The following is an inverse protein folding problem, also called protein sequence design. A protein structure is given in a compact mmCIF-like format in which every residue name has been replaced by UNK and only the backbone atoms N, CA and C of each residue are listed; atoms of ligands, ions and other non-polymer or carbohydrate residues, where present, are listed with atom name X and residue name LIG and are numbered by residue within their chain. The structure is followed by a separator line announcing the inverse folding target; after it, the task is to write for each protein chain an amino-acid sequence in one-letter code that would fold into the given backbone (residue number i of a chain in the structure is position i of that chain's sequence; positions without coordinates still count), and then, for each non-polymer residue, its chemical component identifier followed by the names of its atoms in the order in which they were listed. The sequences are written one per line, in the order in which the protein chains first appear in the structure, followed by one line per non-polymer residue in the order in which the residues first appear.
data_IF_598378406834
#
_entry.id   IF_598378406834
#
_cell.length_a   1.000
_cell.length_b   1.000
_cell.length_c   1.000
_cell.angle_alpha   90.00
_cell.angle_beta   90.00
_cell.angle_gamma   90.00
#
_symmetry.space_group_name_H-M   'P 1'
#
loop_
_entity.id
_entity.type
_entity.pdbx_description
1 polymer ?
#
# COMPACT_ATOMS: atom_id res chain seq x y z
N UNK A 1 43.03 34.57 -15.30
CA UNK A 1 41.94 35.00 -14.86
C UNK A 1 41.54 35.80 -15.23
N UNK A 2 40.22 36.00 -16.28
CA UNK A 2 39.49 37.20 -16.94
C UNK A 2 38.38 37.46 -15.73
N UNK A 3 37.93 38.69 -14.89
CA UNK A 3 37.66 39.05 -14.28
C UNK A 3 36.52 40.02 -15.30
N UNK A 4 35.08 39.80 -15.36
CA UNK A 4 33.98 40.38 -16.06
C UNK A 4 33.43 40.83 -15.05
N UNK A 5 33.85 43.01 -15.40
CA UNK A 5 32.89 43.53 -14.86
C UNK A 5 31.33 43.42 -15.28
N UNK A 6 30.47 43.53 -14.32
CA UNK A 6 28.83 43.49 -15.02
C UNK A 6 28.54 45.16 -14.95
N UNK A 7 28.11 45.62 -16.28
CA UNK A 7 27.60 46.93 -16.38
C UNK A 7 26.33 46.85 -15.48
N UNK A 8 26.24 48.08 -14.73
CA UNK A 8 25.05 48.28 -13.99
C UNK A 8 24.19 49.34 -15.42
N UNK A 9 22.80 48.61 -15.44
CA UNK A 9 21.72 49.59 -16.29
C UNK A 9 20.57 49.90 -15.38
N UNK A 10 20.03 51.19 -15.46
CA UNK A 10 18.88 51.62 -14.80
C UNK A 10 17.68 52.32 -15.20
N UNK A 11 16.49 51.62 -15.17
CA UNK A 11 15.38 52.12 -15.49
C UNK A 11 14.20 50.84 -15.16
N UNK A 12 13.12 51.36 -14.76
CA UNK A 12 12.04 52.51 -14.38
C UNK A 12 11.38 51.72 -13.56
N UNK A 13 11.56 52.62 -12.15
CA UNK A 13 10.09 52.41 -11.24
C UNK A 13 8.58 52.67 -11.99
N UNK A 14 7.86 51.09 -11.80
CA UNK A 14 6.55 51.48 -12.63
C UNK A 14 5.75 51.47 -11.37
N UNK A 15 5.08 52.99 -10.98
CA UNK A 15 3.63 53.16 -10.18
C UNK A 15 2.47 51.95 -10.40
N UNK A 16 2.37 51.21 -9.79
CA UNK A 16 0.91 50.57 -9.69
C UNK A 16 0.78 49.76 -8.68
N UNK A 17 0.80 50.56 -7.22
CA UNK A 17 0.31 50.30 -6.33
C UNK A 17 -1.05 50.75 -5.65
N UNK A 18 -2.37 49.87 -6.40
CA UNK A 18 -3.76 50.02 -5.97
C UNK A 18 -3.89 49.65 -4.33
N UNK A 19 -3.34 49.77 -3.67
CA UNK A 19 -3.62 49.12 -2.08
C UNK A 19 -4.69 49.80 -1.84
N UNK A 20 -5.99 48.47 -2.19
CA UNK A 20 -7.20 48.89 -1.76
C UNK A 20 -7.34 48.26 -0.07
N UNK A 21 -7.39 49.52 0.50
CA UNK A 21 -7.36 49.43 2.60
C UNK A 21 -9.00 48.93 2.32
N UNK A 22 -8.78 47.28 2.43
CA UNK A 22 -9.99 46.45 2.93
C UNK A 22 -10.28 47.23 4.55
N UNK A 23 -11.34 48.13 4.40
CA UNK A 23 -11.55 48.33 6.08
C UNK A 23 -12.35 46.81 6.73
N UNK A 24 -11.29 46.16 7.85
CA UNK A 24 -12.01 44.89 8.21
C UNK A 24 -13.01 45.62 9.02
N UNK A 25 -14.95 45.05 8.79
CA UNK A 25 -15.74 45.42 9.34
C UNK A 25 -15.40 44.50 10.91
N UNK A 26 -15.46 45.63 12.14
CA UNK A 26 -15.37 44.82 13.45
C UNK A 26 -16.04 43.78 13.66
N UNK A 27 -14.86 43.03 15.08
CA UNK A 27 -14.79 41.68 15.09
C UNK A 27 -15.99 40.81 15.59
N UNK A 28 -17.46 41.61 15.84
CA UNK A 28 -18.46 40.37 16.81
C UNK A 28 -19.07 39.59 15.80
N UNK A 29 -18.89 39.46 14.25
CA UNK A 29 -19.67 38.20 13.53
C UNK A 29 -18.67 37.24 13.76
N UNK A 30 -17.48 37.25 13.36
CA UNK A 30 -16.34 36.04 13.12
C UNK A 30 -16.46 34.99 14.42
N UNK A 31 -16.87 35.43 15.47
CA UNK A 31 -16.61 34.36 16.88
C UNK A 31 -18.25 33.47 16.30
N UNK A 32 -19.41 33.96 16.00
CA UNK A 32 -20.27 33.02 15.86
C UNK A 32 -20.47 32.22 14.56
N UNK A 33 -19.38 32.86 13.47
CA UNK A 33 -19.00 31.61 12.83
C UNK A 33 -18.53 30.16 13.03
N UNK A 34 -17.56 30.56 13.73
CA UNK A 34 -16.97 29.21 14.43
C UNK A 34 -17.98 28.66 15.36
N UNK A 35 -18.50 29.26 16.09
CA UNK A 35 -19.49 28.33 16.96
C UNK A 35 -20.85 27.84 15.62
N UNK A 36 -20.88 27.90 14.78
CA UNK A 36 -21.60 27.61 13.91
C UNK A 36 -21.49 26.30 13.23
N UNK A 37 -19.98 26.45 12.87
CA UNK A 37 -18.72 25.39 12.60
C UNK A 37 -18.48 24.56 13.23
N UNK A 38 -18.82 24.49 14.63
CA UNK A 38 -18.48 23.55 15.64
C UNK A 38 -19.83 22.82 16.08
N UNK A 39 -20.75 23.52 16.02
CA UNK A 39 -22.59 23.00 16.29
C UNK A 39 -23.09 22.26 14.90
N UNK A 40 -22.04 22.08 13.58
CA UNK A 40 -22.47 21.22 12.85
C UNK A 40 -21.29 19.94 12.97
N UNK A 41 -20.23 20.20 13.35
CA UNK A 41 -19.43 19.53 13.48
C UNK A 41 -19.54 18.45 14.35
N UNK A 42 -20.30 19.02 15.32
CA UNK A 42 -20.62 17.87 16.36
C UNK A 42 -21.70 17.03 15.63
N UNK A 43 -22.87 18.06 15.34
CA UNK A 43 -24.15 16.81 14.99
C UNK A 43 -23.78 16.26 13.73
N UNK A 44 -22.36 16.30 12.85
CA UNK A 44 -22.47 15.27 11.80
C UNK A 44 -21.43 14.00 12.72
N UNK A 45 -20.64 14.10 13.63
CA UNK A 45 -19.61 12.75 14.15
C UNK A 45 -20.89 12.29 14.74
N UNK A 46 -22.46 12.88 15.69
CA UNK A 46 -23.07 12.05 16.35
C UNK A 46 -24.02 11.43 15.77
N UNK A 47 -24.22 11.76 14.16
CA UNK A 47 -24.84 11.37 13.23
C UNK A 47 -24.32 9.94 12.55
N UNK A 48 -22.58 10.13 12.65
CA UNK A 48 -21.98 8.70 12.23
C UNK A 48 -22.12 7.82 13.11
N UNK A 49 -22.03 8.67 14.37
CA UNK A 49 -22.12 7.69 15.79
C UNK A 49 -23.29 6.97 15.60
N UNK A 50 -24.39 7.56 15.75
CA UNK A 50 -26.16 6.68 15.54
C UNK A 50 -25.78 5.69 13.98
N UNK A 51 -25.40 6.00 13.12
CA UNK A 51 -25.32 4.84 12.11
C UNK A 51 -24.46 3.57 12.62
N UNK A 52 -23.24 4.01 12.97
CA UNK A 52 -22.30 3.19 12.74
C UNK A 52 -23.14 1.74 14.24
N UNK A 53 -23.78 2.66 15.46
CA UNK A 53 -24.77 2.22 16.32
C UNK A 53 -25.81 0.96 15.92
N UNK A 54 -26.53 1.23 14.58
CA UNK A 54 -27.70 0.61 14.21
C UNK A 54 -27.31 -0.52 13.85
N UNK A 55 -26.38 -0.76 13.19
CA UNK A 55 -25.35 -1.95 12.72
C UNK A 55 -25.46 -3.06 13.11
N UNK A 56 -25.05 -3.44 14.63
CA UNK A 56 -25.21 -4.27 15.37
C UNK A 56 -26.20 -5.23 15.53
N UNK A 57 -27.50 -4.59 15.09
CA UNK A 57 -28.69 -5.20 15.56
C UNK A 57 -29.56 -6.34 14.69
N UNK A 58 -29.01 -6.65 13.40
CA UNK A 58 -29.77 -7.32 12.42
C UNK A 58 -27.95 -8.07 11.95
N UNK A 59 -28.06 -9.32 12.83
CA UNK A 59 -27.16 -10.42 12.50
C UNK A 59 -27.24 -11.66 12.93
N UNK A 60 -28.11 -12.12 13.75
CA UNK A 60 -27.94 -13.90 14.43
C UNK A 60 -28.50 -15.06 13.63
N UNK A 61 -27.58 -14.55 12.46
CA UNK A 61 -27.71 -16.19 11.57
C UNK A 61 -27.71 -17.41 12.46
N UNK A 62 -28.14 -17.88 12.12
CA UNK A 62 -28.24 -19.23 12.97
C UNK A 62 -27.54 -20.42 12.90
N UNK A 63 -26.49 -21.02 13.23
CA UNK A 63 -25.45 -21.77 12.87
C UNK A 63 -26.02 -23.26 13.43
N UNK A 64 -26.26 -23.78 12.69
CA UNK A 64 -26.99 -25.27 12.62
C UNK A 64 -25.38 -26.18 12.95
N UNK A 65 -25.26 -26.98 13.38
CA UNK A 65 -24.28 -27.64 13.85
C UNK A 65 -24.08 -29.23 13.17
N UNK A 66 -22.93 -29.49 12.21
CA UNK A 66 -22.29 -30.54 12.19
C UNK A 66 -21.13 -31.00 12.93
N UNK A 67 -22.03 -32.34 13.65
CA UNK A 67 -20.76 -33.35 14.24
C UNK A 67 -19.54 -33.57 14.23
N UNK A 68 -18.38 -33.11 15.38
CA UNK A 68 -17.74 -33.17 15.11
C UNK A 68 -17.17 -34.79 15.99
N UNK A 69 -16.96 -35.77 14.98
CA UNK A 69 -15.81 -36.87 15.45
C UNK A 69 -14.37 -36.48 15.19
N UNK A 70 -13.39 -36.09 16.80
CA UNK A 70 -12.44 -35.97 17.25
C UNK A 70 -11.60 -37.22 16.46
N UNK A 71 -10.11 -36.60 16.09
CA UNK A 71 -9.08 -37.26 16.06
C UNK A 71 -7.89 -35.91 16.40
N UNK A 72 -7.01 -36.53 17.71
CA UNK A 72 -6.16 -35.28 17.78
C UNK A 72 -4.60 -34.80 17.28
N UNK A 73 -4.58 -34.13 17.38
CA UNK A 73 -3.19 -32.88 17.12
C UNK A 73 -2.72 -31.68 17.19
N UNK A 74 -3.03 -31.12 18.14
CA UNK A 74 -2.48 -29.69 18.74
C UNK A 74 -1.24 -29.99 17.65
N UNK A 75 -0.98 -28.36 16.75
CA UNK A 75 -1.25 -27.37 17.47
C UNK A 75 -1.41 -26.24 16.01
N UNK A 76 -2.46 -25.81 15.84
CA UNK A 76 -3.01 -24.67 15.01
C UNK A 76 -3.30 -23.32 15.28
N UNK A 77 -3.19 -22.75 16.45
CA UNK A 77 -3.34 -21.88 16.65
C UNK A 77 -3.62 -20.48 15.47
N UNK A 78 -4.40 -20.85 15.07
CA UNK A 78 -5.15 -19.82 13.73
C UNK A 78 -6.66 -19.11 14.79
N UNK A 79 -5.96 -17.98 15.52
CA UNK A 79 -7.15 -17.22 15.53
C UNK A 79 -7.66 -16.80 14.38
N UNK A 80 -9.28 -16.91 14.63
CA UNK A 80 -10.58 -16.61 13.50
C UNK A 80 -9.91 -14.91 12.96
N UNK A 81 -9.49 -14.41 11.72
CA UNK A 81 -9.81 -13.67 10.65
C UNK A 81 -9.79 -14.77 9.58
N UNK A 82 -11.28 -14.26 8.88
CA UNK A 82 -11.32 -15.58 7.51
C UNK A 82 -10.03 -14.54 6.82
N UNK A 83 -9.37 -15.46 6.43
CA UNK A 83 -8.06 -15.56 5.85
C UNK A 83 -8.55 -15.56 3.93
N UNK A 84 -8.11 -13.91 3.65
CA UNK A 84 -7.81 -13.90 1.72
C UNK A 84 -7.20 -15.36 1.28
N UNK A 85 -8.29 -16.48 0.65
CA UNK A 85 -8.44 -17.79 0.08
C UNK A 85 -7.44 -17.88 -0.58
N UNK A 86 -6.34 -17.26 -0.35
CA UNK A 86 -5.15 -17.21 -1.77
C UNK A 86 -5.21 -18.95 -2.71
N UNK A 87 -5.75 -18.93 -3.64
CA UNK A 87 -5.97 -19.81 -4.03
C UNK A 87 -4.58 -20.05 -5.20
N UNK A 88 -3.41 -20.68 -4.36
CA UNK A 88 -2.42 -20.95 -4.74
C UNK A 88 -1.95 -21.69 -5.97
N UNK A 89 -1.46 -21.61 -7.18
CA UNK A 89 -1.04 -22.11 -8.40
C UNK A 89 -2.53 -21.92 -9.63
N UNK A 90 -3.20 -20.88 -9.21
CA UNK A 90 -4.48 -20.47 -10.30
C UNK A 90 -4.10 -18.89 -10.28
N UNK A 91 -4.28 -18.37 -11.94
CA UNK A 91 -4.05 -17.48 -12.69
C UNK A 91 -2.48 -16.82 -12.39
N UNK A 92 -2.27 -15.92 -11.74
CA UNK A 92 -0.93 -15.10 -11.89
C UNK A 92 0.13 -16.02 -10.63
N UNK A 93 -0.78 -16.55 -10.08
CA UNK A 93 0.15 -17.30 -8.94
C UNK A 93 0.47 -18.49 -9.68
N UNK A 94 -0.03 -18.95 -10.64
CA UNK A 94 -0.02 -20.54 -11.39
C UNK A 94 1.87 -20.47 -12.00
N UNK A 95 2.49 -21.79 -11.54
CA UNK A 95 3.62 -21.84 -11.87
C UNK A 95 4.03 -22.18 -12.89
N UNK A 96 4.80 -21.54 -13.73
CA UNK A 96 5.27 -22.25 -15.58
C UNK A 96 6.07 -23.14 -15.76
N UNK A 97 5.88 -24.57 -16.10
CA UNK A 97 6.62 -25.44 -15.89
C UNK A 97 7.86 -25.27 -17.28
N UNK A 98 7.72 -24.10 -17.83
CA UNK A 98 9.28 -23.53 -18.56
C UNK A 98 10.30 -22.53 -17.72
N UNK A 99 9.57 -22.25 -16.72
CA UNK A 99 10.63 -21.60 -15.76
C UNK A 99 12.01 -22.66 -15.33
N UNK A 100 12.65 -21.51 -15.06
CA UNK A 100 13.78 -22.24 -14.18
C UNK A 100 13.22 -22.98 -12.54
N UNK A 101 14.24 -23.83 -12.18
CA UNK A 101 13.76 -23.50 -10.73
C UNK A 101 13.84 -22.92 -9.53
N UNK A 102 13.45 -22.90 -8.46
CA UNK A 102 13.17 -22.16 -7.49
C UNK A 102 14.28 -21.85 -6.86
N UNK A 103 15.32 -20.65 -6.51
CA UNK A 103 16.42 -21.08 -5.84
C UNK A 103 16.45 -22.20 -4.95
N UNK A 104 17.53 -22.86 -4.29
CA UNK A 104 17.87 -23.97 -3.07
C UNK A 104 17.84 -23.13 -2.07
N UNK A 105 18.50 -21.91 -1.59
CA UNK A 105 18.62 -21.33 -1.09
C UNK A 105 18.49 -21.20 0.61
N UNK A 106 17.81 -22.34 1.37
CA UNK A 106 17.58 -22.91 2.32
C UNK A 106 15.96 -23.35 2.83
N UNK A 107 15.90 -23.30 4.02
CA UNK A 107 14.78 -23.63 4.68
C UNK A 107 13.88 -22.11 4.06
N UNK A 108 12.95 -22.00 3.90
CA UNK A 108 11.60 -21.37 3.07
C UNK A 108 11.05 -20.95 4.68
N UNK A 109 10.88 -19.34 5.39
CA UNK A 109 9.77 -19.11 6.85
C UNK A 109 8.41 -19.42 5.85
N UNK A 110 7.73 -20.11 4.77
CA UNK A 110 6.87 -20.20 4.37
C UNK A 110 6.55 -21.53 3.52
N UNK A 111 4.89 -22.15 3.37
CA UNK A 111 5.46 -23.75 2.96
C UNK A 111 5.91 -23.48 1.39
N UNK A 112 6.45 -24.50 0.90
CA UNK A 112 6.73 -24.31 -0.68
C UNK A 112 6.00 -23.64 -1.88
N UNK A 113 5.19 -24.01 -1.70
CA UNK A 113 4.28 -23.51 -2.45
C UNK A 113 3.37 -22.57 -2.39
N UNK A 114 3.20 -21.63 -1.42
CA UNK A 114 3.10 -20.40 -0.87
C UNK A 114 4.57 -19.57 -1.63
N UNK A 115 5.63 -20.27 -1.77
CA UNK A 115 6.67 -19.22 -1.91
C UNK A 115 6.69 -19.19 -3.25
N UNK A 116 6.65 -20.56 -3.91
CA UNK A 116 6.06 -21.04 -5.68
C UNK A 116 5.31 -19.63 -6.10
N UNK A 117 4.09 -19.62 -5.10
CA UNK A 117 3.12 -18.54 -5.98
C UNK A 117 3.35 -16.95 -5.87
N UNK A 118 4.17 -16.87 -5.06
CA UNK A 118 4.74 -15.32 -4.81
C UNK A 118 6.02 -15.31 -5.76
N UNK A 119 6.59 -16.23 -6.27
CA UNK A 119 7.76 -15.93 -7.30
C UNK A 119 6.97 -15.81 -8.72
N UNK A 120 6.41 -17.23 -8.70
CA UNK A 120 5.14 -16.58 -10.55
C UNK A 120 4.14 -15.51 -10.16
N UNK A 121 3.67 -15.18 -9.14
CA UNK A 121 3.24 -13.56 -9.00
C UNK A 121 3.74 -12.22 -9.72
N UNK A 122 5.09 -12.55 -9.00
CA UNK A 122 6.20 -11.65 -9.26
C UNK A 122 6.55 -11.58 -10.75
N UNK A 123 6.68 -12.55 -11.60
CA UNK A 123 7.57 -12.82 -12.63
C UNK A 123 6.24 -12.45 -13.42
N UNK A 124 4.83 -12.47 -13.40
CA UNK A 124 3.76 -12.35 -14.06
C UNK A 124 3.02 -10.97 -13.99
N UNK A 125 3.01 -10.32 -12.38
CA UNK A 125 2.66 -9.30 -12.18
C UNK A 125 3.83 -8.11 -12.16
N UNK A 126 5.10 -8.01 -12.66
CA UNK A 126 6.16 -7.03 -12.34
C UNK A 126 5.80 -5.75 -12.64
N UNK A 127 4.82 -5.32 -14.04
CA UNK A 127 3.80 -4.38 -13.93
C UNK A 127 3.87 -3.31 -12.87
N UNK A 128 2.82 -4.83 -11.80
CA UNK A 128 2.76 -3.59 -10.42
C UNK A 128 4.02 -3.90 -10.00
N UNK A 129 4.14 -4.99 -9.12
CA UNK A 129 5.41 -4.84 -8.41
C UNK A 129 6.66 -3.83 -8.73
N UNK A 130 6.67 -3.31 -9.59
CA UNK A 130 7.90 -2.42 -10.05
C UNK A 130 7.05 -0.69 -9.99
N UNK A 131 6.33 -0.65 -8.56
CA UNK A 131 5.43 0.65 -8.11
C UNK A 131 5.91 0.60 -7.01
N UNK A 132 6.17 -0.68 -6.44
CA UNK A 132 6.02 -1.10 -5.15
C UNK A 132 7.57 -0.65 -4.51
N UNK A 133 7.53 -0.21 -3.57
CA UNK A 133 9.50 0.11 -2.90
C UNK A 133 9.94 -1.48 -3.13
N UNK A 134 11.23 -1.59 -3.16
CA UNK A 134 11.44 -2.57 -1.96
C UNK A 134 11.43 -2.07 -0.30
N UNK A 135 10.93 -3.14 0.41
CA UNK A 135 11.37 -2.41 1.78
C UNK A 135 12.48 -3.49 2.52
N UNK A 136 13.05 -4.39 1.97
CA UNK A 136 14.29 -5.28 2.41
C UNK A 136 15.45 -4.54 3.11
N UNK A 137 15.58 -3.44 2.63
CA UNK A 137 16.96 -2.26 2.55
C UNK A 137 18.14 -2.78 1.63
N UNK A 138 17.85 -3.41 0.39
CA UNK A 138 18.75 -3.74 -0.40
C UNK A 138 18.96 -3.06 -1.94
N UNK A 139 18.47 -1.45 -1.51
CA UNK A 139 18.49 -1.12 -2.72
C UNK A 139 19.83 -0.43 -3.60
N UNK A 140 20.69 -0.67 -1.99
CA UNK A 140 22.05 -0.70 -2.22
C UNK A 140 23.14 -1.24 -3.02
N UNK A 141 22.36 -2.73 -3.11
CA UNK A 141 22.57 -4.13 -3.77
C UNK A 141 22.23 -4.27 -5.20
N UNK A 142 21.53 -3.52 -5.43
CA UNK A 142 20.66 -3.38 -7.15
C UNK A 142 19.21 -3.59 -6.89
N UNK A 143 18.43 -3.99 -5.87
CA UNK A 143 16.58 -4.02 -5.98
C UNK A 143 15.95 -2.42 -5.80
N UNK A 144 15.39 -2.29 -6.88
CA UNK A 144 14.73 -1.06 -7.24
C UNK A 144 13.33 -0.67 -6.24
N UNK A 145 12.79 -1.91 -6.54
CA UNK A 145 11.45 -2.14 -6.40
C UNK A 145 11.24 -3.44 -5.59
N UNK A 146 9.89 -3.91 -5.58
CA UNK A 146 9.65 -5.43 -5.23
C UNK A 146 9.90 -6.68 -5.94
N UNK A 147 9.77 -6.17 -7.05
CA UNK A 147 9.67 -7.54 -8.22
C UNK A 147 11.03 -7.93 -7.94
N UNK A 148 12.22 -7.06 -8.01
CA UNK A 148 13.81 -7.29 -7.84
C UNK A 148 13.87 -8.19 -6.96
N UNK A 149 13.23 -8.22 -5.87
CA UNK A 149 13.26 -8.74 -4.83
C UNK A 149 13.19 -10.60 -5.43
N UNK A 150 12.44 -11.06 -6.03
CA UNK A 150 11.66 -12.36 -6.76
C UNK A 150 12.51 -12.50 -7.87
N UNK A 151 12.82 -11.54 -9.31
CA UNK A 151 13.03 -11.70 -10.42
C UNK A 151 14.31 -11.05 -10.68
N UNK A 152 15.89 -11.85 -10.76
CA UNK A 152 16.71 -11.45 -11.05
C UNK A 152 16.64 -11.10 -12.53
N UNK A 153 16.45 -12.03 -13.19
CA UNK A 153 16.47 -11.79 -15.09
C UNK A 153 15.74 -12.21 -16.09
N UNK A 154 14.78 -11.92 -16.55
CA UNK A 154 13.76 -11.44 -17.53
C UNK A 154 13.89 -11.09 -19.30
N UNK A 155 13.32 -12.12 -19.61
CA UNK A 155 13.44 -11.42 -20.79
C UNK A 155 12.01 -11.71 -21.88
N UNK A 156 11.63 -11.41 -23.17
CA UNK A 156 10.96 -11.73 -23.81
C UNK A 156 10.26 -13.03 -23.59
N UNK A 157 11.28 -14.27 -23.13
CA UNK A 157 11.22 -15.59 -23.55
C UNK A 157 10.43 -16.12 -22.32
N UNK A 158 10.55 -15.24 -20.83
CA UNK A 158 9.95 -15.59 -19.85
C UNK A 158 11.10 -15.19 -18.60
N UNK A 159 11.10 -15.79 -17.52
CA UNK A 159 12.02 -15.55 -16.43
C UNK A 159 13.53 -16.63 -16.91
N UNK A 160 14.97 -15.78 -16.86
CA UNK A 160 15.81 -16.80 -16.96
C UNK A 160 16.79 -17.11 -15.56
N UNK A 161 16.53 -15.80 -14.68
CA UNK A 161 17.05 -16.15 -13.42
C UNK A 161 16.15 -15.61 -12.14
N UNK A 162 16.18 -16.48 -11.11
CA UNK A 162 15.44 -15.81 -9.96
C UNK A 162 16.51 -15.17 -8.80
N UNK A 163 16.25 -14.09 -8.24
CA UNK A 163 16.39 -13.83 -6.95
C UNK A 163 16.21 -14.73 -6.05
N UNK A 164 17.19 -14.76 -5.15
CA UNK A 164 17.55 -16.20 -3.98
C UNK A 164 16.66 -15.20 -2.91
N UNK A 165 16.70 -13.63 -2.73
CA UNK A 165 15.90 -12.87 -1.46
C UNK A 165 15.01 -13.04 -1.44
N UNK A 166 13.80 -13.25 -2.18
CA UNK A 166 12.44 -13.39 -2.17
C UNK A 166 12.10 -14.83 -1.79
N UNK A 167 13.14 -15.86 -1.67
CA UNK A 167 13.28 -17.36 -0.74
C UNK A 167 13.00 -17.67 0.94
N UNK A 168 14.29 -16.15 1.49
CA UNK A 168 14.33 -16.54 2.67
C UNK A 168 13.19 -15.89 3.50
#
# INVERSE_FOLDING_TARGET
MASKKYTELPRRLGPNSRQKTIKHPEHRSFRWWWLAIALLGIGAVALIFQLAAKQDAGGLSKQQGVNRKASPALEQATTNTDPISIDYGKGDTAWDPTWPPLPASGATARPIEVVRAMYAYAARRGDVLQYIPCYCGCERQGHQNNRDCFVKEQTSAGVKRWDEMGYT
#
